data_IF_971200160701
#
_entry.id   IF_971200160701
#
_cell.length_a   1.000
_cell.length_b   1.000
_cell.length_c   1.000
_cell.angle_alpha   90.00
_cell.angle_beta   90.00
_cell.angle_gamma   90.00
#
_symmetry.space_group_name_H-M   'P 1'
#
loop_
_entity.id
_entity.type
_entity.pdbx_description
1 polymer ?
#
# COMPACT_ATOMS: atom_id res chain seq x y z
N UNK A 1 21.16 -12.53 -15.47
CA UNK A 1 20.36 -13.86 -15.35
C UNK A 1 20.79 -14.62 -13.94
N UNK A 2 20.58 -13.54 -12.61
CA UNK A 2 20.65 -14.35 -11.24
C UNK A 2 19.44 -13.96 -10.88
N UNK A 3 18.46 -14.72 -11.33
CA UNK A 3 17.38 -14.51 -9.51
C UNK A 3 17.72 -15.46 -8.71
N UNK A 4 18.29 -15.01 -7.56
CA UNK A 4 18.58 -15.94 -6.64
C UNK A 4 17.27 -15.44 -5.64
N UNK A 5 16.29 -16.69 -5.52
CA UNK A 5 15.49 -16.72 -4.54
C UNK A 5 15.73 -16.46 -3.20
N UNK A 6 15.53 -15.47 -2.49
CA UNK A 6 16.06 -15.36 -0.97
C UNK A 6 15.52 -16.44 -0.07
N UNK A 7 16.22 -17.03 0.20
CA UNK A 7 16.19 -18.65 1.14
C UNK A 7 16.70 -17.85 2.17
N UNK A 8 16.10 -17.57 3.04
CA UNK A 8 15.98 -17.59 4.98
C UNK A 8 16.30 -18.69 5.04
N UNK A 9 18.17 -19.45 5.35
CA UNK A 9 17.99 -20.17 6.17
C UNK A 9 17.14 -20.39 7.25
N UNK A 10 16.02 -20.99 8.21
CA UNK A 10 15.47 -21.33 9.66
C UNK A 10 16.16 -21.77 10.07
N UNK A 11 17.38 -21.58 10.66
CA UNK A 11 17.93 -22.51 12.14
C UNK A 11 16.46 -22.42 13.10
N UNK A 12 16.28 -23.55 13.84
CA UNK A 12 15.00 -24.23 14.32
C UNK A 12 14.69 -22.77 15.63
N UNK A 13 14.68 -21.43 15.64
CA UNK A 13 13.96 -20.33 16.29
C UNK A 13 12.58 -21.00 16.98
N UNK A 14 12.61 -20.69 18.55
CA UNK A 14 11.67 -21.29 19.09
C UNK A 14 10.30 -20.10 17.99
N UNK A 15 9.49 -20.58 17.60
CA UNK A 15 8.15 -20.03 17.43
C UNK A 15 7.72 -19.24 18.40
N UNK A 16 8.07 -17.85 17.88
CA UNK A 16 7.80 -16.15 18.61
C UNK A 16 6.33 -16.13 17.18
N UNK A 17 5.35 -16.07 18.05
CA UNK A 17 4.36 -15.82 17.06
C UNK A 17 4.37 -14.76 16.12
N UNK A 18 4.51 -14.85 15.30
CA UNK A 18 4.48 -14.03 14.15
C UNK A 18 3.39 -13.49 14.05
N UNK A 19 4.31 -11.31 14.66
CA UNK A 19 2.86 -10.80 14.37
C UNK A 19 3.02 -10.01 13.07
N UNK A 20 1.28 -9.86 12.91
CA UNK A 20 1.27 -8.98 11.87
C UNK A 20 1.10 -8.07 12.18
N UNK A 21 1.11 -7.28 10.84
CA UNK A 21 1.00 -5.60 10.77
C UNK A 21 0.47 -5.23 9.76
N UNK A 22 -1.17 -4.54 9.98
CA UNK A 22 -1.71 -4.05 8.72
C UNK A 22 -0.99 -2.77 8.12
N UNK A 23 -0.13 -2.46 7.04
CA UNK A 23 0.25 -1.72 5.90
C UNK A 23 -0.45 -0.65 5.27
N UNK A 24 -1.58 -0.99 4.58
CA UNK A 24 -2.58 -0.76 4.12
C UNK A 24 -4.10 -0.81 4.92
N UNK A 25 -4.19 0.36 5.47
CA UNK A 25 -5.07 0.56 6.35
C UNK A 25 -6.41 1.63 5.92
N UNK A 26 -7.19 1.84 5.76
CA UNK A 26 -8.50 2.86 5.22
C UNK A 26 -9.21 3.31 6.54
N UNK A 27 -9.43 4.15 7.26
CA UNK A 27 -10.00 5.00 8.38
C UNK A 27 -11.38 5.63 7.80
N UNK A 28 -12.04 6.29 8.72
CA UNK A 28 -13.06 7.08 8.84
C UNK A 28 -12.53 8.27 7.45
N UNK A 29 -11.95 8.35 7.53
CA UNK A 29 -11.21 9.73 6.86
C UNK A 29 -11.01 9.33 5.18
N UNK A 30 -11.30 7.96 4.97
CA UNK A 30 -11.60 7.77 3.49
C UNK A 30 -13.05 7.72 3.55
N UNK A 31 -13.66 8.78 2.80
CA UNK A 31 -15.20 8.96 3.30
C UNK A 31 -15.81 7.90 2.49
N UNK A 32 -15.18 7.39 1.09
CA UNK A 32 -16.42 6.28 0.42
C UNK A 32 -16.26 5.15 0.78
N UNK A 33 -15.40 4.65 1.51
CA UNK A 33 -15.32 2.93 1.31
C UNK A 33 -14.38 2.63 2.99
N UNK A 34 -13.93 3.62 3.68
CA UNK A 34 -13.58 3.62 5.33
C UNK A 34 -14.28 3.67 6.11
N UNK A 35 -15.02 2.39 6.56
CA UNK A 35 -16.15 2.56 7.92
C UNK A 35 -15.18 2.53 9.40
N UNK A 36 -13.82 1.57 9.17
CA UNK A 36 -13.24 2.05 10.41
C UNK A 36 -13.04 2.93 11.44
N UNK A 37 -13.64 3.22 12.45
CA UNK A 37 -13.29 4.41 12.86
C UNK A 37 -11.11 4.11 13.81
N UNK A 38 -10.71 5.20 14.07
CA UNK A 38 -9.37 5.26 14.74
C UNK A 38 -9.07 4.43 15.81
N UNK A 39 -10.44 4.45 16.65
CA UNK A 39 -10.29 3.97 18.49
C UNK A 39 -10.49 2.34 17.99
N UNK A 40 -11.28 2.05 17.08
CA UNK A 40 -11.43 0.48 16.85
C UNK A 40 -10.67 -0.07 16.66
N UNK A 41 -9.48 0.28 15.65
CA UNK A 41 -8.70 -0.17 14.57
C UNK A 41 -7.86 -0.12 15.97
N UNK A 42 -7.16 0.44 16.71
CA UNK A 42 -6.33 0.37 17.58
C UNK A 42 -6.53 -0.88 19.12
N UNK A 43 -7.73 -0.86 19.21
CA UNK A 43 -8.71 -1.65 20.22
C UNK A 43 -8.48 -3.24 19.44
N UNK A 44 -8.64 -3.36 18.18
CA UNK A 44 -8.78 -4.50 17.13
C UNK A 44 -7.26 -4.78 17.04
N UNK A 45 -6.13 -4.36 16.69
CA UNK A 45 -4.66 -4.10 16.64
C UNK A 45 -4.37 -5.04 18.03
N UNK A 46 -4.65 -4.12 19.03
CA UNK A 46 -4.52 -4.93 20.58
C UNK A 46 -4.50 -6.12 20.88
N UNK A 47 -6.47 -5.95 20.63
CA UNK A 47 -6.55 -7.64 20.98
C UNK A 47 -6.09 -8.88 20.23
N UNK A 48 -5.64 -8.50 18.85
CA UNK A 48 -4.96 -9.28 17.76
C UNK A 48 -3.53 -9.39 17.90
N UNK A 49 -2.82 -8.69 18.91
CA UNK A 49 -1.57 -9.05 19.20
C UNK A 49 -0.33 -8.56 18.65
N UNK A 50 -1.24 -7.46 17.45
CA UNK A 50 -0.02 -6.64 16.36
C UNK A 50 0.70 -5.49 17.06
N UNK A 51 1.76 -5.61 16.75
CA UNK A 51 2.68 -4.29 17.33
C UNK A 51 2.56 -3.07 16.89
N UNK A 52 2.16 -3.08 15.76
CA UNK A 52 2.31 -1.32 14.89
C UNK A 52 0.69 -1.74 14.17
N UNK A 53 0.17 -0.26 13.68
CA UNK A 53 -0.66 0.32 12.59
C UNK A 53 -0.45 0.58 11.67
N UNK A 54 -0.89 1.07 10.79
CA UNK A 54 -0.73 2.05 9.65
C UNK A 54 -1.90 2.55 9.50
N UNK A 55 -1.70 3.81 9.35
CA UNK A 55 -2.83 4.70 8.20
C UNK A 55 -2.53 4.95 6.99
N UNK A 56 -3.40 4.70 6.01
CA UNK A 56 -2.90 4.89 4.74
C UNK A 56 -4.81 5.30 3.61
N UNK A 57 -5.19 6.15 4.30
CA UNK A 57 -6.68 7.09 3.94
C UNK A 57 -6.11 7.54 2.43
N UNK A 58 -7.23 7.56 1.49
CA UNK A 58 -7.25 7.65 0.45
C UNK A 58 -6.54 9.36 -0.09
N UNK A 59 -5.97 9.63 -0.38
CA UNK A 59 -5.06 10.82 -1.24
C UNK A 59 -4.78 11.95 0.11
N UNK A 60 -4.98 11.47 1.15
CA UNK A 60 -5.28 12.41 2.69
C UNK A 60 -4.42 11.97 3.48
N UNK A 61 -4.20 13.20 4.23
CA UNK A 61 -3.39 12.73 6.04
C UNK A 61 -4.34 13.66 7.07
N UNK A 62 -5.70 13.47 6.87
CA UNK A 62 -6.55 13.94 7.75
C UNK A 62 -6.75 13.66 9.06
N UNK A 63 -6.77 11.92 9.44
CA UNK A 63 -6.61 11.02 10.27
C UNK A 63 -6.03 11.28 11.26
N UNK A 64 -4.23 11.78 10.75
CA UNK A 64 -3.02 12.12 11.39
C UNK A 64 -2.93 11.69 13.00
N UNK A 65 -3.70 13.44 12.91
CA UNK A 65 -3.92 14.29 14.47
C UNK A 65 -4.32 13.21 15.11
N UNK A 66 -5.45 12.24 15.23
CA UNK A 66 -6.40 11.93 15.76
C UNK A 66 -5.57 10.32 16.02
N UNK A 67 -5.08 9.86 15.14
CA UNK A 67 -3.92 8.88 15.02
C UNK A 67 -3.11 8.40 16.20
N UNK A 68 -2.24 9.71 15.90
CA UNK A 68 -1.15 9.51 17.11
C UNK A 68 -1.65 10.35 17.99
N UNK A 69 -2.95 10.85 18.69
CA UNK A 69 -3.65 11.13 19.96
C UNK A 69 -4.23 9.55 20.65
N UNK A 70 -4.87 9.06 19.61
CA UNK A 70 -5.16 7.72 20.30
C UNK A 70 -4.47 6.49 20.59
N UNK A 71 -2.86 6.31 20.07
CA UNK A 71 -2.04 5.74 19.78
C UNK A 71 -1.41 6.32 21.45
N UNK A 72 -1.29 7.19 22.02
CA UNK A 72 -1.23 7.36 23.43
C UNK A 72 -2.10 6.50 23.92
N UNK A 73 -2.81 5.62 23.90
CA UNK A 73 -4.11 5.11 24.64
C UNK A 73 -3.21 3.53 24.35
N UNK A 74 -2.38 3.64 23.47
CA UNK A 74 -2.30 1.83 23.62
C UNK A 74 -0.90 1.89 22.75
N UNK A 75 -0.02 2.41 23.95
CA UNK A 75 1.59 2.27 23.66
C UNK A 75 2.26 0.52 23.30
N UNK A 76 1.71 -0.44 23.60
CA UNK A 76 2.11 -1.58 22.88
C UNK A 76 1.71 -1.66 20.98
N UNK A 77 1.09 -0.61 20.66
CA UNK A 77 1.04 -0.85 19.35
C UNK A 77 1.21 0.54 18.48
N UNK A 78 2.65 0.59 17.66
CA UNK A 78 3.11 1.37 17.50
C UNK A 78 2.74 2.11 16.06
N UNK A 79 2.27 3.34 16.27
CA UNK A 79 1.43 4.33 15.11
C UNK A 79 2.07 4.36 14.10
N UNK A 80 2.04 4.06 12.44
CA UNK A 80 2.80 4.32 11.47
C UNK A 80 2.05 5.26 10.08
N UNK A 81 2.87 6.44 10.08
CA UNK A 81 1.74 6.94 9.53
C UNK A 81 2.48 6.91 7.69
N UNK A 82 1.07 6.98 7.15
CA UNK A 82 1.17 6.78 5.63
C UNK A 82 -0.21 7.36 4.91
N UNK A 83 0.24 6.87 3.66
CA UNK A 83 -0.78 8.16 2.66
C UNK A 83 -0.93 6.42 1.73
N UNK A 84 -2.36 6.71 1.13
CA UNK A 84 -2.65 6.14 -0.45
C UNK A 84 -2.77 7.19 -1.40
N UNK A 85 -1.94 7.32 -2.19
CA UNK A 85 -0.99 8.61 -3.25
C UNK A 85 -1.91 7.78 -4.13
N UNK A 86 -2.50 8.67 -5.04
CA UNK A 86 -3.06 8.76 -6.48
C UNK A 86 -1.84 9.39 -7.62
N UNK A 87 -1.09 8.32 -8.16
CA UNK A 87 -0.21 8.98 -8.95
C UNK A 87 -0.23 8.66 -10.43
N UNK A 88 -0.29 9.53 -11.04
CA UNK A 88 -0.99 10.08 -12.42
C UNK A 88 -0.38 8.79 -13.64
N UNK A 89 -0.80 8.72 -14.95
CA UNK A 89 -0.24 7.46 -15.54
C UNK A 89 0.56 8.35 -16.21
N UNK A 90 1.70 8.38 -16.19
CA UNK A 90 3.09 9.02 -16.76
C UNK A 90 2.63 10.38 -17.53
N UNK A 91 1.55 11.43 -16.94
CA UNK A 91 1.67 12.68 -17.51
C UNK A 91 1.79 13.60 -15.92
N UNK A 92 1.86 14.63 -16.56
CA UNK A 92 1.97 15.85 -15.71
C UNK A 92 0.62 16.04 -14.64
N UNK A 93 0.60 15.79 -13.62
CA UNK A 93 -0.46 16.01 -12.68
C UNK A 93 -1.52 17.22 -12.81
N UNK A 94 -1.09 18.32 -13.51
CA UNK A 94 -1.60 19.16 -13.79
C UNK A 94 -2.76 19.47 -14.79
N UNK A 95 -2.18 18.45 -15.82
CA UNK A 95 -3.40 17.88 -16.80
C UNK A 95 -4.78 18.10 -16.03
N UNK A 96 -5.70 18.55 -16.75
CA UNK A 96 -7.11 17.97 -16.02
C UNK A 96 -8.66 18.12 -17.14
N UNK A 97 -7.71 17.67 -18.18
CA UNK A 97 -8.71 17.46 -19.71
C UNK A 97 -9.38 15.87 -19.55
N UNK A 98 -9.55 15.33 -20.85
CA UNK A 98 -10.72 14.03 -20.62
C UNK A 98 -9.39 12.86 -20.81
N UNK A 99 -8.45 13.32 -21.70
CA UNK A 99 -7.75 12.52 -21.92
C UNK A 99 -6.45 11.92 -20.80
N UNK A 100 -6.58 13.15 -19.91
CA UNK A 100 -5.40 12.83 -19.08
C UNK A 100 -6.06 12.79 -17.55
N UNK A 101 -6.86 11.61 -17.39
CA UNK A 101 -7.34 11.07 -16.10
C UNK A 101 -7.44 9.82 -15.52
N UNK A 102 -6.32 9.03 -15.72
CA UNK A 102 -5.97 7.60 -15.15
C UNK A 102 -5.30 8.09 -14.30
N UNK A 103 -5.14 7.14 -12.87
CA UNK A 103 -3.68 7.01 -11.88
C UNK A 103 -3.56 5.87 -11.67
N UNK A 104 -2.76 5.85 -10.92
CA UNK A 104 -2.59 4.38 -10.04
C UNK A 104 -2.75 5.05 -8.48
N UNK A 105 -2.44 4.06 -7.50
CA UNK A 105 -2.40 3.71 -6.37
C UNK A 105 -1.49 3.69 -5.56
N UNK A 106 -0.83 3.98 -4.57
CA UNK A 106 0.55 4.15 -4.07
C UNK A 106 0.48 3.93 -2.98
N UNK A 107 1.19 3.26 -2.29
CA UNK A 107 1.33 3.60 -0.44
C UNK A 107 2.52 3.39 -0.26
N UNK A 108 2.66 4.90 0.49
CA UNK A 108 3.81 5.10 0.94
C UNK A 108 3.98 5.53 2.56
N UNK A 109 4.66 4.79 3.24
CA UNK A 109 4.84 5.11 4.44
C UNK A 109 6.21 5.73 5.28
N UNK A 110 5.89 6.84 6.09
CA UNK A 110 6.84 7.51 6.77
C UNK A 110 7.59 6.91 7.55
N UNK A 111 8.81 6.45 7.06
CA UNK A 111 9.90 5.71 8.11
C UNK A 111 10.72 6.68 9.15
N UNK A 112 10.65 8.09 8.96
CA UNK A 112 11.18 8.85 9.82
C UNK A 112 10.55 10.52 9.54
N UNK A 113 10.90 11.08 10.40
CA UNK A 113 10.11 12.85 10.58
C UNK A 113 10.99 13.10 8.86
N UNK A 114 11.74 13.25 8.62
CA UNK A 114 11.67 13.83 6.99
C UNK A 114 10.92 13.25 6.44
N UNK A 115 10.74 11.86 5.61
CA UNK A 115 9.43 11.12 5.22
C UNK A 115 8.11 11.52 6.23
N UNK A 116 7.69 12.24 6.97
CA UNK A 116 6.80 12.63 7.17
C UNK A 116 6.28 13.45 6.58
N UNK A 117 7.44 14.53 6.65
CA UNK A 117 7.74 15.85 6.35
C UNK A 117 7.36 15.76 4.67
N UNK A 118 8.06 15.03 3.94
CA UNK A 118 7.87 14.61 2.73
C UNK A 118 6.88 14.27 2.01
N UNK A 119 6.28 13.31 2.91
CA UNK A 119 4.17 12.84 2.53
C UNK A 119 3.58 13.89 2.80
N UNK A 120 3.84 14.60 3.83
CA UNK A 120 3.20 15.75 3.64
C UNK A 120 3.30 16.96 2.28
N UNK A 121 4.17 16.95 1.77
CA UNK A 121 4.53 18.25 0.43
C UNK A 121 3.95 17.13 -0.34
N UNK A 122 4.25 15.90 -1.11
CA UNK A 122 3.18 15.10 -1.60
C UNK A 122 2.21 15.09 -1.84
N UNK A 123 1.13 14.95 -0.43
CA UNK A 123 -0.24 15.06 -0.81
C UNK A 123 -0.77 15.98 -0.89
N UNK A 124 0.07 17.58 -0.18
CA UNK A 124 -0.67 18.74 -0.39
C UNK A 124 -0.15 19.13 -1.94
N UNK A 125 0.96 18.82 -2.49
CA UNK A 125 1.01 18.80 -4.04
C UNK A 125 -0.08 17.89 -4.77
N UNK A 126 -0.61 17.06 -4.57
CA UNK A 126 -1.77 16.75 -5.39
C UNK A 126 -3.09 17.32 -4.91
N UNK A 127 -3.16 17.80 -3.58
CA UNK A 127 -4.52 19.00 -3.58
C UNK A 127 -4.42 20.04 -3.95
N UNK A 128 -3.26 20.71 -4.12
CA UNK A 128 -2.88 22.53 -4.36
C UNK A 128 -2.99 22.52 -5.97
N UNK A 129 -2.05 21.26 -6.88
CA UNK A 129 -1.84 21.34 -8.04
C UNK A 129 -2.75 20.73 -9.04
N UNK A 130 -2.60 19.26 -7.99
CA UNK A 130 -2.95 17.79 -8.86
C UNK A 130 -4.45 17.54 -8.87
N UNK A 131 -5.01 18.17 -8.22
CA UNK A 131 -7.01 17.95 -8.19
C UNK A 131 -7.19 17.88 -9.02
N UNK A 132 -7.97 16.08 -9.75
CA UNK A 132 -8.84 16.52 -10.62
C UNK A 132 -10.19 15.77 -9.84
N UNK A 133 -11.29 16.36 -10.41
CA UNK A 133 -12.64 16.41 -9.84
C UNK A 133 -12.16 16.35 -7.86
N UNK A 134 -12.60 14.88 -7.62
CA UNK A 134 -12.20 14.62 -5.93
C UNK A 134 -10.92 13.81 -5.71
N UNK A 135 -9.98 13.46 -6.96
CA UNK A 135 -8.30 13.06 -6.89
C UNK A 135 -7.78 13.75 -6.58
N UNK A 136 -6.35 14.63 -5.72
CA UNK A 136 -5.51 14.71 -5.66
C UNK A 136 -4.44 14.02 -6.00
N UNK A 137 -4.07 13.93 -7.70
CA UNK A 137 -3.08 13.20 -8.08
C UNK A 137 -1.95 13.96 -8.32
N UNK A 138 -0.46 13.29 -8.22
CA UNK A 138 0.50 13.96 -8.01
C UNK A 138 1.67 12.97 -9.16
N UNK A 139 2.21 13.24 -9.62
CA UNK A 139 3.16 12.47 -11.10
C UNK A 139 4.01 11.97 -10.47
N UNK A 140 5.07 11.28 -10.99
CA UNK A 140 6.12 10.39 -10.36
C UNK A 140 7.16 11.29 -10.22
N UNK A 141 7.58 12.23 -10.97
CA UNK A 141 8.68 13.30 -10.53
C UNK A 141 7.90 13.70 -9.45
N UNK A 142 6.78 14.06 -8.67
CA UNK A 142 6.91 14.76 -7.48
C UNK A 142 6.88 13.56 -6.14
N UNK A 143 7.22 11.99 -6.43
CA UNK A 143 7.09 10.83 -5.46
C UNK A 143 8.53 11.28 -5.73
N UNK A 144 9.17 10.69 -6.74
CA UNK A 144 10.90 10.80 -6.60
C UNK A 144 11.29 12.15 -6.30
N UNK A 145 11.23 13.10 -6.23
CA UNK A 145 11.70 14.56 -5.31
C UNK A 145 11.49 14.47 -3.97
N UNK A 146 10.68 13.91 -3.20
CA UNK A 146 9.60 13.72 -2.01
C UNK A 146 10.01 12.06 -1.69
N UNK A 147 10.77 11.27 -2.26
CA UNK A 147 10.93 9.94 -1.65
C UNK A 147 11.93 9.85 -0.32
N UNK A 148 13.25 10.31 0.12
CA UNK A 148 13.55 10.50 1.19
C UNK A 148 12.69 9.99 2.45
N UNK A 149 13.16 8.97 3.35
CA UNK A 149 12.37 8.76 4.13
C UNK A 149 11.09 8.29 4.07
N UNK A 150 11.11 7.57 3.13
CA UNK A 150 9.72 7.02 2.62
C UNK A 150 9.81 5.72 2.33
N UNK A 151 8.74 4.73 2.74
CA UNK A 151 9.07 2.87 2.37
C UNK A 151 7.65 3.23 1.47
N UNK A 152 7.71 2.70 0.15
CA UNK A 152 6.78 2.40 -0.84
C UNK A 152 6.75 0.69 -0.79
N UNK A 153 4.84 1.04 -0.93
CA UNK A 153 4.36 -0.28 -1.48
C UNK A 153 3.28 -0.50 -2.71
N UNK A 154 3.53 -1.83 -3.43
CA UNK A 154 2.86 -1.61 -5.12
C UNK A 154 1.39 -0.79 -4.58
N UNK A 155 0.82 -1.15 -3.23
CA UNK A 155 -0.62 -1.11 -3.25
C UNK A 155 -1.58 -2.31 -3.98
N UNK A 156 -2.86 -1.69 -4.40
CA UNK A 156 -3.91 -2.43 -4.55
C UNK A 156 -3.78 -2.84 -5.58
N UNK A 157 -5.25 -3.73 -6.76
CA UNK A 157 -5.21 -4.15 -7.86
C UNK A 157 -5.05 -2.28 -8.76
N UNK A 158 -5.33 -1.50 -8.07
CA UNK A 158 -5.42 0.07 -8.46
C UNK A 158 -3.68 0.35 -8.96
N UNK A 159 -2.80 -0.38 -8.31
CA UNK A 159 -1.64 -0.04 -8.64
C UNK A 159 -1.15 -0.31 -9.86
N UNK A 160 -0.06 0.74 -10.58
CA UNK A 160 0.62 0.33 -11.66
C UNK A 160 0.74 -0.92 -12.20
N UNK A 161 1.52 -1.74 -11.51
CA UNK A 161 2.48 -2.93 -11.57
C UNK A 161 1.30 -4.30 -11.75
N UNK A 162 0.42 -4.17 -10.97
CA UNK A 162 -0.53 -4.81 -10.83
C UNK A 162 -1.70 -4.42 -11.95
N UNK A 163 -2.11 -3.33 -12.52
CA UNK A 163 -3.08 -2.94 -13.55
C UNK A 163 -1.93 -3.46 -14.84
N UNK A 164 -0.49 -3.40 -15.41
CA UNK A 164 -0.14 -3.95 -16.27
C UNK A 164 -0.32 -5.05 -16.34
N UNK A 165 0.33 -5.69 -14.98
CA UNK A 165 -0.20 -7.64 -15.79
C UNK A 165 -1.04 -7.86 -15.67
N UNK A 166 -2.57 -7.28 -15.18
CA UNK A 166 -3.75 -7.16 -15.82
C UNK A 166 -4.04 -7.16 -17.52
N UNK A 167 -2.99 -5.87 -17.72
CA UNK A 167 -2.98 -6.04 -19.30
C UNK A 167 -2.68 -6.38 -20.21
N UNK A 168 -1.94 -7.59 -19.75
CA UNK A 168 -1.21 -8.52 -20.26
C UNK A 168 0.53 -7.63 -20.57
N UNK A 169 0.62 -6.56 -20.24
CA UNK A 169 1.89 -5.92 -20.41
C UNK A 169 3.10 -6.05 -19.68
N UNK A 170 3.63 -6.90 -19.26
CA UNK A 170 4.69 -7.54 -18.70
C UNK A 170 5.78 -6.78 -18.43
N UNK A 171 6.21 -6.29 -20.11
CA UNK A 171 7.21 -5.13 -20.16
C UNK A 171 6.87 -4.33 -19.75
N UNK A 172 5.69 -3.22 -19.51
CA UNK A 172 5.48 -2.38 -18.52
C UNK A 172 5.61 -2.45 -17.20
N UNK A 173 5.30 -3.71 -16.51
CA UNK A 173 5.17 -3.97 -15.11
C UNK A 173 6.62 -3.94 -15.15
N UNK A 174 7.57 -4.61 -15.24
CA UNK A 174 9.63 -4.85 -15.20
C UNK A 174 9.62 -3.40 -14.93
N UNK A 175 8.96 -2.40 -16.23
CA UNK A 175 9.66 -0.72 -16.16
C UNK A 175 9.31 -0.26 -15.00
N UNK A 176 7.79 -0.52 -14.18
CA UNK A 176 7.56 0.22 -13.14
C UNK A 176 8.25 -0.30 -11.72
N UNK A 177 8.41 -1.85 -11.83
CA UNK A 177 9.70 -2.38 -10.80
C UNK A 177 10.62 -1.52 -10.88
N UNK A 178 11.10 -1.20 -12.21
CA UNK A 178 12.80 -0.90 -12.30
C UNK A 178 12.50 0.30 -11.44
N UNK A 179 11.82 1.68 -12.46
CA UNK A 179 11.64 2.83 -11.23
C UNK A 179 11.31 3.29 -9.59
N UNK A 180 10.58 2.24 -9.29
CA UNK A 180 10.41 2.34 -8.01
C UNK A 180 10.95 1.80 -7.33
N UNK A 181 12.01 0.29 -7.51
CA UNK A 181 13.57 0.03 -7.13
C UNK A 181 14.62 1.31 -7.19
N UNK A 182 14.72 2.00 -8.30
CA UNK A 182 15.68 3.08 -8.40
C UNK A 182 15.43 3.96 -7.44
N UNK A 183 14.25 4.24 -7.12
CA UNK A 183 13.46 5.74 -6.38
C UNK A 183 13.53 5.62 -4.78
N UNK A 184 13.28 4.38 -4.84
CA UNK A 184 13.04 3.64 -3.15
C UNK A 184 14.06 2.84 -2.75
N UNK A 185 14.96 1.99 -3.67
CA UNK A 185 15.95 1.37 -3.16
C UNK A 185 15.02 -0.36 -2.31
N UNK A 186 16.09 -0.60 -1.01
CA UNK A 186 15.74 -1.33 -0.64
C UNK A 186 14.15 -1.46 0.24
N UNK A 187 13.58 -0.10 0.25
CA UNK A 187 12.61 0.61 0.76
C UNK A 187 11.41 0.55 -0.04
N UNK A 188 11.49 -0.54 -0.87
CA UNK A 188 10.36 -0.79 -2.27
C UNK A 188 9.99 -2.23 -1.44
N UNK A 189 8.37 -2.64 -1.46
CA UNK A 189 8.12 -3.32 -1.64
C UNK A 189 6.83 -4.27 -2.24
N UNK A 190 6.95 -5.46 -2.82
CA UNK A 190 5.79 -6.01 -3.55
C UNK A 190 4.37 -5.85 -2.67
N UNK A 191 3.13 -5.20 -2.61
CA UNK A 191 2.06 -5.84 -1.95
C UNK A 191 1.38 -7.21 -2.57
N UNK A 192 0.58 -7.76 -1.52
CA UNK A 192 -0.07 -9.00 -2.09
C UNK A 192 -1.48 -9.34 -1.00
N UNK A 193 -2.33 -8.75 -1.79
CA UNK A 193 -3.97 -8.63 -1.23
C UNK A 193 -4.43 -10.01 -1.40
N UNK A 194 -4.81 -10.78 -0.07
CA UNK A 194 -5.59 -11.97 -0.60
C UNK A 194 -7.07 -11.51 -0.37
N UNK A 195 -7.49 -11.94 -1.70
CA UNK A 195 -9.07 -11.52 -1.52
C UNK A 195 -9.37 -13.06 -1.76
N UNK A 196 -10.66 -13.56 -0.93
CA UNK A 196 -11.69 -14.39 -1.87
C UNK A 196 -13.07 -13.74 -2.65
N UNK A 197 -12.11 -13.42 -3.60
CA UNK A 197 -13.31 -12.35 -4.62
C UNK A 197 -13.70 -13.49 -6.16
N UNK A 198 -15.27 -13.70 -6.03
CA UNK A 198 -15.35 -14.51 -7.84
C UNK A 198 -15.30 -12.50 -8.77
N UNK A 199 -14.36 -12.66 -9.64
CA UNK A 199 -14.41 -11.56 -10.74
C UNK A 199 -15.67 -12.15 -11.52
N UNK A 200 -16.47 -11.00 -11.82
CA UNK A 200 -17.08 -11.50 -12.73
C UNK A 200 -16.73 -11.74 -14.40
N UNK A 201 -17.93 -12.59 -14.64
CA UNK A 201 -17.17 -13.32 -15.94
C UNK A 201 -15.71 -14.07 -16.07
N UNK A 202 -15.38 -14.50 -14.95
CA UNK A 202 -14.27 -15.17 -14.52
C UNK A 202 -14.84 -16.92 -14.67
N UNK A 203 -14.20 -17.27 -15.20
CA UNK A 203 -14.43 -19.23 -15.37
C UNK A 203 -14.69 -19.86 -13.91
N UNK A 204 -15.43 -20.94 -13.98
CA UNK A 204 -15.41 -21.71 -12.60
C UNK A 204 -14.23 -22.12 -12.41
N UNK A 205 -13.37 -22.43 -13.04
CA UNK A 205 -12.15 -23.03 -13.69
C UNK A 205 -10.81 -22.64 -13.34
N UNK A 206 -10.96 -21.28 -13.55
CA UNK A 206 -9.67 -20.33 -13.03
C UNK A 206 -9.90 -19.91 -11.83
N UNK A 207 -11.19 -20.05 -11.03
CA UNK A 207 -11.54 -19.54 -9.99
C UNK A 207 -11.10 -20.78 -8.91
N UNK A 208 -11.34 -22.19 -9.12
CA UNK A 208 -10.59 -23.42 -8.40
C UNK A 208 -9.37 -23.39 -8.24
N UNK A 209 -8.49 -22.83 -9.82
CA UNK A 209 -7.06 -22.37 -9.95
C UNK A 209 -6.50 -21.83 -8.73
N UNK A 210 -6.66 -20.70 -8.88
CA UNK A 210 -6.67 -19.58 -7.60
C UNK A 210 -6.71 -20.36 -6.55
N UNK A 211 -7.92 -20.83 -6.14
CA UNK A 211 -8.03 -21.19 -4.56
C UNK A 211 -7.08 -22.70 -4.62
N UNK A 212 -6.62 -23.30 -5.37
CA UNK A 212 -5.90 -23.99 -5.45
C UNK A 212 -4.27 -23.83 -4.83
N UNK A 213 -4.02 -22.32 -5.69
CA UNK A 213 -2.78 -21.60 -5.71
C UNK A 213 -2.47 -21.20 -4.46
N UNK A 214 -3.80 -20.41 -3.65
CA UNK A 214 -4.00 -19.89 -2.74
C UNK A 214 -3.45 -21.10 -1.75
N UNK A 215 -4.41 -22.29 -1.81
CA UNK A 215 -4.25 -23.26 -0.44
C UNK A 215 -2.68 -23.72 -0.22
N UNK A 216 -1.67 -23.92 -1.54
CA UNK A 216 -0.64 -24.35 -1.84
C UNK A 216 0.34 -23.41 -0.95
N UNK A 217 0.30 -21.99 -1.50
CA UNK A 217 0.74 -20.41 -0.97
C UNK A 217 0.64 -20.84 0.63
N UNK A 218 -0.70 -20.75 1.38
CA UNK A 218 -0.73 -21.16 2.58
C UNK A 218 -0.15 -22.48 3.22
N UNK A 219 -0.03 -23.36 2.71
CA UNK A 219 0.64 -24.68 2.90
C UNK A 219 2.26 -24.26 3.43
N UNK A 220 2.88 -23.74 1.98
CA UNK A 220 4.37 -23.28 1.74
C UNK A 220 4.49 -22.31 3.27
N UNK A 221 3.45 -21.36 3.56
CA UNK A 221 3.96 -19.92 4.36
C UNK A 221 2.80 -20.56 5.61
N UNK A 222 3.20 -20.95 6.98
CA UNK A 222 2.47 -21.45 8.10
C UNK A 222 1.81 -20.01 8.41
N UNK A 223 1.31 -19.03 7.54
CA UNK A 223 0.23 -18.13 8.77
C UNK A 223 -0.89 -18.67 8.42
N UNK A 224 -1.78 -18.24 9.54
CA UNK A 224 -2.90 -18.66 9.25
C UNK A 224 -3.89 -17.56 9.14
N UNK A 225 -4.55 -17.06 8.31
CA UNK A 225 -4.80 -15.49 8.00
C UNK A 225 -6.67 -16.04 8.06
N UNK A 226 -7.31 -15.57 9.42
CA UNK A 226 -8.19 -15.62 9.61
C UNK A 226 -9.43 -14.50 8.44
#
# INVERSE_FOLDING_TARGET
SDFRPFCISLSPLKFRAMSFVHLHVHTQYSILDGQASISGLFERAKELGMPALAITDHGNMYGVKEFLKVAKKFPEVKPIIGCEVYVTRHYDHKLKDKDHRGYYHLILLAKNYAGYKNLMKIVSTGHIEGKYYDKPRVSHEVVEKYAEGLVCCSACIAGEIPRAIIAGDMAGAEKAVEWHKKVFGDDFYLEVQQHKTLIPGQSQEVYEHQLVANEETRKSYPFEFD
#
